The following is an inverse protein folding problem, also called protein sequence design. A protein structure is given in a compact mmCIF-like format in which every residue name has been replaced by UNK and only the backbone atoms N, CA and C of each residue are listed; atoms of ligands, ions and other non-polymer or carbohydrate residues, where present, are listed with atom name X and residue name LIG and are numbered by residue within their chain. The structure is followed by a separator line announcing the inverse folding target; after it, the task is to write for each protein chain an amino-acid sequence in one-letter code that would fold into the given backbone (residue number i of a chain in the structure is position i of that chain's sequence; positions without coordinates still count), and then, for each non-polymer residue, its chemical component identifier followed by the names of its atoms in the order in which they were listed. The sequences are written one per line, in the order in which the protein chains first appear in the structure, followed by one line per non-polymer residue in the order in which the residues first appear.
data_IF_638892291688
#
_entry.id   IF_638892291688
#
_cell.length_a   1.000
_cell.length_b   1.000
_cell.length_c   1.000
_cell.angle_alpha   90.00
_cell.angle_beta   90.00
_cell.angle_gamma   90.00
#
_symmetry.space_group_name_H-M   'P 1'
#
loop_
_entity.id
_entity.type
_entity.pdbx_description
1 polymer ?
#
# COMPACT_ATOMS: atom_id res chain seq x y z
N UNK A 1 -21.23 13.43 3.96
CA UNK A 1 -19.78 12.74 3.83
C UNK A 1 -20.57 11.69 2.81
N UNK A 2 -19.93 11.60 1.56
CA UNK A 2 -19.44 10.45 0.60
C UNK A 2 -19.27 9.04 1.14
N UNK A 3 -19.70 7.75 1.30
CA UNK A 3 -19.23 6.44 1.31
C UNK A 3 -17.28 6.42 1.53
N UNK A 4 -16.80 7.22 0.37
CA UNK A 4 -15.31 7.59 0.28
C UNK A 4 -14.71 8.56 1.61
N UNK A 5 -15.51 9.02 1.84
CA UNK A 5 -15.17 10.15 3.01
C UNK A 5 -15.02 9.24 4.18
N UNK A 6 -16.27 8.42 4.39
CA UNK A 6 -16.35 7.65 5.54
C UNK A 6 -15.14 6.72 5.64
N UNK A 7 -15.03 6.06 5.00
CA UNK A 7 -14.34 5.34 4.59
C UNK A 7 -12.72 5.73 4.57
N UNK A 8 -12.36 6.81 4.21
CA UNK A 8 -11.24 7.16 4.45
C UNK A 8 -10.69 7.95 5.96
N UNK A 9 -12.02 8.39 6.62
CA UNK A 9 -11.73 8.64 8.25
C UNK A 9 -11.48 7.19 8.74
N UNK A 10 -12.11 6.14 8.71
CA UNK A 10 -11.93 5.06 9.41
C UNK A 10 -10.49 4.62 9.28
N UNK A 11 -9.99 4.48 8.32
CA UNK A 11 -8.92 4.36 8.10
C UNK A 11 -8.05 5.02 8.50
N UNK A 12 -8.10 6.58 8.57
CA UNK A 12 -7.38 7.44 9.16
C UNK A 12 -6.47 6.94 10.58
N UNK A 13 -8.51 6.75 11.16
CA UNK A 13 -8.72 6.38 13.01
C UNK A 13 -8.16 5.46 13.20
N UNK A 14 -7.89 3.97 12.41
CA UNK A 14 -7.58 2.92 13.20
C UNK A 14 -6.15 2.81 12.83
N UNK A 15 -5.45 3.36 12.00
CA UNK A 15 -4.13 3.89 12.20
C UNK A 15 -3.82 4.41 13.63
N UNK A 16 -4.27 5.05 14.12
CA UNK A 16 -3.91 6.12 15.27
C UNK A 16 -4.45 5.77 16.22
N UNK A 17 -4.88 4.34 16.10
CA UNK A 17 -4.73 3.11 17.89
C UNK A 17 -3.90 2.58 18.36
N UNK A 18 -3.36 2.40 19.33
CA UNK A 18 -2.57 1.52 19.88
C UNK A 18 -2.96 0.33 20.88
N UNK A 19 -4.70 0.72 21.02
CA UNK A 19 -5.06 -0.30 22.39
C UNK A 19 -5.69 -1.21 21.11
N UNK A 20 -4.78 -2.35 21.48
CA UNK A 20 -5.00 -3.94 20.73
C UNK A 20 -6.34 -4.29 21.34
N UNK A 21 -7.04 -4.35 22.05
CA UNK A 21 -8.41 -4.60 22.86
C UNK A 21 -9.51 -4.11 21.81
N UNK A 22 -9.21 -2.77 21.79
CA UNK A 22 -10.17 -1.86 21.18
C UNK A 22 -10.17 -2.15 19.14
N UNK A 23 -8.51 -2.29 18.68
CA UNK A 23 -8.67 -2.87 17.50
C UNK A 23 -9.33 -4.26 17.51
N UNK A 24 -9.18 -5.51 18.55
CA UNK A 24 -9.74 -6.68 18.41
C UNK A 24 -11.53 -6.35 18.33
N UNK A 25 -12.26 -5.81 19.07
CA UNK A 25 -13.30 -5.44 19.08
C UNK A 25 -13.78 -4.52 17.36
N UNK A 26 -12.99 -3.55 17.09
CA UNK A 26 -13.40 -3.13 15.70
C UNK A 26 -13.47 -4.05 14.67
N UNK A 27 -12.45 -5.01 14.74
CA UNK A 27 -12.16 -6.54 13.88
C UNK A 27 -13.52 -7.59 14.18
N UNK A 28 -13.93 -7.96 15.05
CA UNK A 28 -14.91 -8.52 14.97
C UNK A 28 -16.18 -7.90 14.81
N UNK A 29 -16.55 -6.50 14.86
CA UNK A 29 -17.78 -6.11 14.63
C UNK A 29 -17.77 -5.88 12.82
N UNK A 30 -16.38 -5.46 11.89
CA UNK A 30 -16.22 -5.13 10.76
C UNK A 30 -16.06 -7.11 10.03
N UNK A 31 -16.19 -8.03 10.93
CA UNK A 31 -15.47 -9.19 10.60
C UNK A 31 -16.85 -10.41 9.63
N UNK A 32 -18.27 -9.84 10.36
CA UNK A 32 -19.61 -10.10 9.64
C UNK A 32 -19.70 -9.60 7.92
N UNK A 33 -18.89 -8.52 8.05
CA UNK A 33 -19.38 -7.62 6.27
C UNK A 33 -18.05 -8.16 5.26
N UNK A 34 -16.89 -8.24 6.07
CA UNK A 34 -15.80 -8.45 5.12
C UNK A 34 -16.32 -9.72 4.45
N UNK A 35 -16.61 -9.48 3.24
CA UNK A 35 -16.57 -10.25 2.34
C UNK A 35 -14.93 -10.11 1.34
N UNK A 36 -14.19 -11.35 1.53
CA UNK A 36 -13.03 -11.07 0.69
C UNK A 36 -13.01 -11.32 -0.46
N UNK A 37 -12.77 -10.40 -1.54
CA UNK A 37 -12.55 -10.49 -2.83
C UNK A 37 -11.98 -11.86 -3.42
N UNK A 38 -12.65 -12.62 -3.78
CA UNK A 38 -11.92 -13.70 -4.22
C UNK A 38 -10.95 -13.51 -5.19
N UNK A 39 -10.62 -12.91 -5.48
CA UNK A 39 -9.64 -12.12 -6.23
C UNK A 39 -9.54 -10.55 -6.73
N UNK A 40 -7.95 -10.00 -5.72
CA UNK A 40 -7.60 -8.66 -6.54
C UNK A 40 -7.09 -8.71 -7.51
N UNK A 41 -7.66 -8.83 -8.71
CA UNK A 41 -7.51 -8.97 -10.09
C UNK A 41 -6.61 -7.52 -10.58
N UNK A 42 -5.46 -7.66 -10.67
CA UNK A 42 -4.68 -5.99 -10.85
C UNK A 42 -5.03 -5.92 -12.24
N UNK A 43 -4.97 -4.62 -12.38
CA UNK A 43 -5.58 -3.84 -13.71
C UNK A 43 -4.15 -4.26 -14.68
N UNK A 44 -4.55 -4.32 -15.91
CA UNK A 44 -2.95 -4.40 -16.81
C UNK A 44 -2.06 -3.52 -16.81
N UNK A 45 -2.27 -2.19 -16.77
CA UNK A 45 -0.82 -1.47 -16.13
C UNK A 45 0.02 -1.99 -15.22
N UNK A 46 -0.81 -2.34 -14.31
CA UNK A 46 0.27 -2.81 -13.03
C UNK A 46 0.62 -4.26 -12.83
N UNK A 47 0.24 -5.24 -14.08
CA UNK A 47 0.73 -6.33 -14.36
C UNK A 47 1.89 -6.19 -15.26
N UNK A 48 1.55 -5.18 -16.06
CA UNK A 48 2.27 -4.74 -17.50
C UNK A 48 3.73 -4.09 -16.40
N UNK A 49 3.78 -3.27 -15.17
CA UNK A 49 4.81 -2.55 -14.53
C UNK A 49 5.28 -3.90 -14.02
N UNK A 50 4.83 -4.81 -13.45
CA UNK A 50 5.53 -5.48 -12.43
C UNK A 50 6.26 -6.62 -13.57
N UNK A 51 6.05 -7.14 -14.97
CA UNK A 51 6.65 -7.55 -15.65
C UNK A 51 7.72 -6.88 -16.33
N UNK A 52 7.59 -5.14 -16.37
CA UNK A 52 8.43 -4.82 -16.72
C UNK A 52 9.72 -4.64 -15.94
N UNK A 53 9.28 -4.16 -14.46
CA UNK A 53 10.33 -4.11 -13.43
C UNK A 53 11.08 -5.88 -13.41
N UNK A 54 10.63 -6.87 -13.16
CA UNK A 54 11.29 -8.17 -13.04
C UNK A 54 12.43 -8.23 -14.43
N UNK A 55 11.64 -7.81 -15.60
CA UNK A 55 12.77 -7.73 -16.73
C UNK A 55 14.43 -6.89 -16.66
N UNK A 56 13.97 -5.65 -15.99
CA UNK A 56 14.80 -4.47 -15.77
C UNK A 56 15.61 -5.48 -14.34
N UNK A 57 14.84 -6.00 -13.55
CA UNK A 57 16.27 -6.82 -12.54
C UNK A 57 16.62 -7.23 -13.12
N UNK A 58 16.48 -8.92 -14.49
CA UNK A 58 17.39 -9.35 -14.87
C UNK A 58 18.92 -8.77 -15.32
N UNK A 59 17.84 -7.81 -16.22
CA UNK A 59 18.96 -7.31 -17.07
C UNK A 59 20.04 -6.10 -15.83
N UNK A 60 19.84 -5.87 -15.01
CA UNK A 60 20.57 -5.46 -13.95
C UNK A 60 20.41 -3.60 -14.12
N UNK A 61 19.37 -3.82 -14.27
CA UNK A 61 18.47 -2.52 -14.78
C UNK A 61 17.85 -2.02 -13.22
N UNK A 62 18.68 -1.79 -12.31
CA UNK A 62 17.89 -2.05 -10.66
C UNK A 62 18.93 -0.79 -10.11
N UNK A 63 18.41 0.09 -8.88
CA UNK A 63 18.96 0.83 -7.99
C UNK A 63 19.32 0.04 -6.97
N UNK A 64 20.50 0.38 -6.19
CA UNK A 64 20.71 -0.10 -4.81
C UNK A 64 20.10 0.74 -3.87
N UNK A 65 20.04 0.26 -3.05
CA UNK A 65 19.78 1.42 -1.59
C UNK A 65 20.69 2.52 -1.59
N UNK A 66 21.93 2.50 -1.64
CA UNK A 66 22.77 3.77 -1.69
C UNK A 66 22.46 4.44 -3.07
N UNK A 67 22.23 4.16 -4.20
CA UNK A 67 22.19 4.77 -5.36
C UNK A 67 20.97 5.70 -5.42
N UNK A 68 19.97 4.87 -4.67
CA UNK A 68 18.57 5.76 -4.54
C UNK A 68 19.04 6.84 -3.34
N UNK A 69 18.90 6.60 -2.64
CA UNK A 69 19.31 7.72 -1.32
C UNK A 69 20.42 8.72 -2.18
N UNK A 70 21.45 8.21 -2.63
CA UNK A 70 22.30 9.97 -3.58
C UNK A 70 21.43 9.96 -4.07
N UNK A 71 20.52 9.91 -4.95
CA UNK A 71 19.21 10.61 -6.01
C UNK A 71 18.17 11.44 -4.94
N UNK A 72 17.91 10.85 -3.97
CA UNK A 72 17.45 11.44 -3.09
C UNK A 72 17.69 12.61 -2.78
N UNK A 73 19.12 12.66 -1.96
CA UNK A 73 19.82 13.73 -1.52
C UNK A 73 20.09 14.90 -2.03
N UNK A 74 20.20 14.45 -3.93
CA UNK A 74 20.56 15.54 -5.06
C UNK A 74 19.16 15.99 -5.36
N UNK A 75 17.97 15.33 -5.07
CA UNK A 75 16.52 16.26 -5.37
C UNK A 75 16.72 16.93 -4.20
N UNK A 76 16.65 17.13 -2.65
CA UNK A 76 16.13 17.43 -1.64
C UNK A 76 17.48 18.62 -1.65
N UNK A 77 18.47 18.78 -2.30
CA UNK A 77 19.38 19.71 -2.29
C UNK A 77 19.32 20.92 -3.47
N UNK A 78 18.12 20.84 -4.44
CA UNK A 78 18.17 21.33 -5.67
C UNK A 78 16.82 22.36 -4.80
#
# INVERSE_FOLDING_TARGET
MSTNEIKGKLHESIENIDDNEFLLTIKEIIEHKYQAEDSIELPEWQLKRIEESERQIENGEFYTDEQVDNVIDKWLGE
#
